data_IF_663052531907
#
_entry.id   IF_663052531907
#
_cell.length_a   1.000
_cell.length_b   1.000
_cell.length_c   1.000
_cell.angle_alpha   90.00
_cell.angle_beta   90.00
_cell.angle_gamma   90.00
#
_symmetry.space_group_name_H-M   'P 1'
#
loop_
_entity.id
_entity.type
_entity.pdbx_description
1 polymer ?
#
# COMPACT_ATOMS: atom_id res chain seq x y z
N UNK A 1 -48.25 28.88 33.56
CA UNK A 1 -47.31 28.75 33.07
C UNK A 1 -46.66 27.11 32.81
N UNK A 2 -45.99 27.38 31.52
CA UNK A 2 -45.56 25.94 30.52
C UNK A 2 -44.56 25.70 31.31
N UNK A 3 -44.46 24.49 31.35
CA UNK A 3 -43.03 23.34 31.11
C UNK A 3 -43.67 21.71 31.05
N UNK A 4 -42.55 21.42 29.92
CA UNK A 4 -43.08 20.80 28.53
C UNK A 4 -42.63 19.15 28.88
N UNK A 5 -43.34 18.17 28.16
CA UNK A 5 -42.71 16.56 27.61
C UNK A 5 -41.79 16.43 27.39
N UNK A 6 -41.03 15.74 28.02
CA UNK A 6 -39.67 14.92 27.08
C UNK A 6 -39.89 14.24 26.23
N UNK A 7 -39.12 14.91 25.30
CA UNK A 7 -38.81 14.59 23.83
C UNK A 7 -37.62 13.68 23.53
N UNK A 8 -37.98 13.14 22.60
CA UNK A 8 -37.15 11.80 22.18
C UNK A 8 -35.82 11.81 21.72
N UNK A 9 -34.73 10.82 22.48
CA UNK A 9 -33.84 10.60 21.59
C UNK A 9 -33.71 10.63 19.87
N UNK A 10 -33.72 11.10 19.42
CA UNK A 10 -33.52 10.86 17.67
C UNK A 10 -32.03 10.80 17.83
N UNK A 11 -31.91 9.02 17.11
CA UNK A 11 -30.75 8.44 16.86
C UNK A 11 -29.97 9.60 15.58
N UNK A 12 -28.47 9.95 16.01
CA UNK A 12 -27.87 10.62 14.60
C UNK A 12 -27.41 9.50 13.50
N UNK A 13 -27.85 9.68 12.57
CA UNK A 13 -27.01 9.21 11.18
C UNK A 13 -25.74 9.34 11.46
N UNK A 14 -24.95 7.85 11.46
CA UNK A 14 -23.60 8.11 10.64
C UNK A 14 -23.12 8.51 9.47
N UNK A 15 -22.15 9.58 9.57
CA UNK A 15 -21.12 10.39 8.23
C UNK A 15 -20.45 9.37 7.62
N UNK A 16 -20.86 8.68 6.33
CA UNK A 16 -20.39 8.28 5.79
C UNK A 16 -19.45 9.00 5.16
N UNK A 17 -17.90 8.60 5.59
CA UNK A 17 -16.69 9.29 5.23
C UNK A 17 -16.00 8.67 3.77
N UNK A 18 -16.70 8.52 2.98
CA UNK A 18 -16.24 8.68 1.31
C UNK A 18 -15.80 9.47 0.66
N UNK A 19 -15.04 9.61 0.29
CA UNK A 19 -15.00 10.83 -0.70
C UNK A 19 -15.44 10.45 -2.46
N UNK A 20 -15.92 11.57 -2.54
CA UNK A 20 -17.41 11.77 -3.51
C UNK A 20 -16.78 12.80 -4.34
N UNK A 21 -17.17 12.64 -5.73
CA UNK A 21 -17.31 13.37 -6.51
C UNK A 21 -18.71 14.16 -6.93
N UNK A 22 -18.88 15.32 -6.81
CA UNK A 22 -20.16 15.93 -6.88
C UNK A 22 -19.74 16.90 -7.74
N UNK A 23 -21.16 17.05 -8.56
CA UNK A 23 -21.06 17.89 -9.85
C UNK A 23 -21.72 19.14 -9.35
N UNK A 24 -21.31 20.42 -9.14
CA UNK A 24 -22.10 21.15 -8.97
C UNK A 24 -22.55 21.89 -9.73
N UNK A 25 -24.17 22.68 -10.06
CA UNK A 25 -24.71 23.77 -10.95
C UNK A 25 -24.27 24.97 -10.78
N UNK A 26 -24.68 26.03 -11.50
CA UNK A 26 -24.57 27.53 -11.48
C UNK A 26 -24.66 27.75 -10.27
N UNK A 27 -25.46 27.50 -9.54
CA UNK A 27 -26.05 28.37 -8.36
C UNK A 27 -25.32 27.73 -7.14
N UNK A 28 -24.20 27.09 -7.23
CA UNK A 28 -23.63 26.30 -6.20
C UNK A 28 -24.01 25.14 -5.36
N UNK A 29 -24.86 24.36 -6.59
CA UNK A 29 -25.65 23.31 -5.80
C UNK A 29 -25.51 22.04 -5.85
N UNK A 30 -25.17 21.21 -4.99
CA UNK A 30 -24.58 19.76 -5.40
C UNK A 30 -25.47 19.20 -6.39
N UNK A 31 -25.47 18.62 -7.65
CA UNK A 31 -26.31 17.99 -8.01
C UNK A 31 -25.76 16.45 -8.45
N UNK A 32 -26.70 15.27 -8.33
CA UNK A 32 -26.07 14.29 -9.24
C UNK A 32 -26.28 13.74 -10.48
N UNK A 33 -25.64 13.81 -11.27
CA UNK A 33 -25.29 13.52 -12.49
C UNK A 33 -25.16 12.22 -12.97
N UNK A 34 -26.18 11.04 -13.60
CA UNK A 34 -25.67 10.07 -14.15
C UNK A 34 -25.10 10.25 -15.58
N UNK A 35 -23.58 10.43 -15.54
CA UNK A 35 -23.18 9.81 -17.03
C UNK A 35 -22.37 8.84 -16.93
N UNK A 36 -22.20 8.45 -18.51
CA UNK A 36 -21.80 7.25 -18.63
C UNK A 36 -20.28 7.39 -19.43
N UNK A 37 -19.77 8.48 -19.83
CA UNK A 37 -18.40 9.32 -19.79
C UNK A 37 -18.32 11.04 -19.50
N UNK A 38 -17.41 10.84 -18.79
CA UNK A 38 -16.93 12.55 -18.81
C UNK A 38 -15.55 12.69 -20.37
N UNK A 39 -16.23 13.71 -20.70
CA UNK A 39 -15.15 14.34 -21.69
C UNK A 39 -14.55 15.75 -21.50
N UNK A 40 -13.30 15.76 -21.88
CA UNK A 40 -13.26 17.09 -21.28
C UNK A 40 -12.39 17.47 -22.85
N UNK A 41 -12.71 18.67 -23.14
CA UNK A 41 -11.97 19.27 -24.14
C UNK A 41 -11.42 20.41 -23.81
N UNK A 42 -9.98 20.03 -24.56
CA UNK A 42 -8.88 21.24 -24.26
C UNK A 42 -8.71 22.28 -24.65
N UNK A 43 -9.54 23.13 -25.43
CA UNK A 43 -10.04 23.73 -26.25
C UNK A 43 -8.85 23.92 -27.83
N UNK A 44 -7.99 23.23 -27.54
CA UNK A 44 -6.34 22.99 -28.88
C UNK A 44 -7.19 21.83 -30.56
N UNK A 45 -8.28 21.09 -29.78
CA UNK A 45 -7.99 19.94 -30.68
C UNK A 45 -7.83 18.64 -30.13
N UNK A 46 -7.01 18.68 -28.89
CA UNK A 46 -7.12 17.81 -27.97
C UNK A 46 -8.33 17.37 -27.12
N UNK A 47 -8.37 15.96 -26.84
CA UNK A 47 -9.84 15.63 -26.09
C UNK A 47 -9.41 14.34 -25.25
N UNK A 48 -10.05 14.58 -23.91
CA UNK A 48 -9.69 13.91 -23.16
C UNK A 48 -10.90 12.77 -22.68
N UNK A 49 -11.31 11.65 -22.98
CA UNK A 49 -12.29 10.63 -22.44
C UNK A 49 -12.17 9.98 -21.11
N UNK A 50 -13.21 9.46 -20.28
CA UNK A 50 -13.19 8.66 -19.35
C UNK A 50 -14.56 7.88 -19.37
N UNK A 51 -14.83 6.50 -19.52
CA UNK A 51 -15.93 5.73 -20.09
C UNK A 51 -15.83 5.20 -18.45
N UNK A 52 -17.38 5.60 -17.87
CA UNK A 52 -17.44 4.68 -17.13
C UNK A 52 -17.96 3.40 -16.72
N UNK A 53 -17.77 2.60 -16.19
CA UNK A 53 -18.59 1.01 -15.96
C UNK A 53 -19.48 1.42 -15.76
N UNK A 54 -20.83 0.43 -16.31
CA UNK A 54 -21.71 0.36 -16.23
C UNK A 54 -22.35 -0.77 -14.58
N UNK A 55 -21.44 -1.24 -14.30
CA UNK A 55 -21.76 -2.35 -13.48
C UNK A 55 -20.57 -1.63 -12.21
N UNK A 56 -20.24 -1.65 -10.59
CA UNK A 56 -19.68 -1.48 -9.94
C UNK A 56 -18.11 -2.32 -10.03
N UNK A 57 -18.12 -3.09 -11.14
CA UNK A 57 -16.59 -3.66 -11.55
C UNK A 57 -16.82 -4.14 -13.05
N UNK A 58 -15.77 -3.07 -13.36
CA UNK A 58 -15.75 -2.92 -15.24
C UNK A 58 -14.50 -2.10 -15.08
N UNK A 59 -13.91 -2.74 -16.38
CA UNK A 59 -12.75 -1.38 -16.59
C UNK A 59 -12.99 -0.08 -17.11
N UNK A 60 -11.94 1.05 -16.35
CA UNK A 60 -11.92 2.32 -16.43
C UNK A 60 -11.06 2.36 -17.50
N UNK A 61 -11.97 2.86 -19.11
CA UNK A 61 -11.16 3.66 -19.92
C UNK A 61 -11.14 4.67 -20.72
N UNK A 62 -9.56 4.88 -20.93
CA UNK A 62 -9.05 6.17 -20.63
C UNK A 62 -8.51 6.87 -22.00
N UNK A 63 -9.76 7.71 -23.11
CA UNK A 63 -8.66 7.63 -24.72
C UNK A 63 -8.30 8.83 -24.91
N UNK A 64 -7.30 9.10 -25.06
CA UNK A 64 -6.58 10.31 -25.02
C UNK A 64 -6.35 10.71 -26.83
N UNK A 65 -7.21 11.22 -27.35
CA UNK A 65 -6.73 11.93 -28.78
C UNK A 65 -6.19 13.17 -29.40
N UNK A 66 -5.03 12.73 -30.48
CA UNK A 66 -4.34 14.02 -30.74
C UNK A 66 -5.08 14.36 -32.05
N UNK A 67 -4.38 15.48 -32.87
CA UNK A 67 -4.29 16.40 -33.96
C UNK A 67 -3.49 15.53 -34.87
N UNK A 68 -2.45 15.06 -34.95
CA UNK A 68 -1.05 15.13 -35.25
C UNK A 68 -0.81 13.89 -34.76
N UNK A 69 -0.57 12.95 -36.11
CA UNK A 69 -0.06 11.49 -35.57
C UNK A 69 2.07 11.51 -35.13
N UNK A 70 2.29 12.74 -35.08
CA UNK A 70 3.95 12.87 -34.47
C UNK A 70 3.69 13.08 -33.23
N UNK A 71 2.21 12.98 -32.37
CA UNK A 71 2.19 13.32 -31.00
C UNK A 71 2.21 12.67 -30.21
N UNK A 72 2.83 11.47 -29.47
CA UNK A 72 2.16 10.61 -29.03
C UNK A 72 1.76 11.05 -27.21
N UNK A 73 0.59 10.70 -27.15
CA UNK A 73 -0.23 10.78 -25.70
C UNK A 73 0.17 9.77 -24.62
N UNK A 74 1.33 10.56 -23.51
CA UNK A 74 1.79 9.45 -22.42
C UNK A 74 0.85 9.59 -21.39
N UNK A 75 0.83 8.50 -20.67
CA UNK A 75 -0.14 8.54 -19.43
C UNK A 75 1.25 7.89 -18.61
N UNK A 76 0.91 8.96 -17.30
CA UNK A 76 1.89 9.21 -16.10
C UNK A 76 1.15 8.96 -14.71
N UNK A 77 1.49 8.42 -14.04
CA UNK A 77 0.38 7.97 -12.76
C UNK A 77 1.37 7.78 -11.94
N UNK A 78 1.29 8.96 -10.74
CA UNK A 78 2.58 9.41 -9.77
C UNK A 78 1.55 8.96 -8.67
N UNK A 79 1.94 8.33 -7.62
CA UNK A 79 1.16 8.06 -6.37
C UNK A 79 1.33 9.24 -5.76
N UNK A 80 0.51 9.53 -4.75
CA UNK A 80 -0.02 10.33 -4.00
C UNK A 80 -0.05 10.26 -2.42
N UNK A 81 0.07 10.83 -1.87
CA UNK A 81 0.31 10.38 -0.33
C UNK A 81 -1.30 9.94 -0.04
N UNK A 82 -1.54 8.71 0.86
CA UNK A 82 -2.63 8.50 1.52
C UNK A 82 -4.27 8.89 0.42
N UNK A 83 -4.20 8.42 -0.72
CA UNK A 83 -5.55 8.19 -1.24
C UNK A 83 -5.63 9.03 -2.44
N UNK A 84 -4.47 9.85 -2.93
CA UNK A 84 -4.65 10.94 -4.19
C UNK A 84 -3.52 10.15 -5.16
N UNK A 85 -4.34 9.43 -6.34
CA UNK A 85 -3.86 9.46 -8.01
C UNK A 85 -3.65 10.40 -8.70
N UNK A 86 -2.83 11.12 -8.69
CA UNK A 86 -2.70 12.04 -9.71
C UNK A 86 -2.09 11.00 -10.72
N UNK A 87 -3.22 11.49 -11.92
CA UNK A 87 -3.48 10.86 -13.72
C UNK A 87 -3.01 12.24 -13.86
N UNK A 88 -1.95 12.07 -15.01
CA UNK A 88 -1.51 13.12 -16.37
C UNK A 88 -1.45 12.55 -16.95
N UNK A 89 -2.01 13.65 -18.02
CA UNK A 89 -1.93 12.90 -19.43
C UNK A 89 -1.19 13.90 -20.32
N UNK A 90 -0.18 13.71 -20.83
CA UNK A 90 0.85 14.98 -21.85
C UNK A 90 0.79 14.36 -22.47
N UNK A 91 1.16 15.08 -23.82
CA UNK A 91 1.61 15.21 -25.19
C UNK A 91 2.55 16.07 -25.34
N UNK A 92 3.53 14.71 -25.58
CA UNK A 92 5.08 15.56 -26.04
C UNK A 92 5.21 15.70 -27.56
N UNK A 93 6.30 16.69 -27.91
CA UNK A 93 6.26 17.24 -29.75
C UNK A 93 7.65 16.85 -30.18
N UNK A 94 8.82 16.56 -29.22
CA UNK A 94 9.68 16.20 -29.71
C UNK A 94 10.65 14.99 -29.37
N UNK A 95 10.81 13.59 -30.36
CA UNK A 95 11.19 12.88 -30.13
C UNK A 95 12.01 12.45 -31.05
N UNK A 96 12.93 12.90 -31.73
CA UNK A 96 13.97 12.49 -32.49
C UNK A 96 14.69 11.58 -32.41
N UNK A 97 14.86 10.41 -32.84
CA UNK A 97 15.70 9.14 -32.47
C UNK A 97 17.36 9.69 -32.07
N UNK A 98 17.41 9.41 -30.27
CA UNK A 98 18.45 9.96 -29.46
C UNK A 98 19.66 8.99 -30.18
N UNK A 99 21.03 9.86 -30.88
CA UNK A 99 22.09 9.09 -30.89
C UNK A 99 22.76 8.68 -29.72
N UNK A 100 23.34 7.48 -29.73
CA UNK A 100 24.09 6.92 -28.61
C UNK A 100 24.71 8.18 -27.29
N UNK A 101 23.72 8.14 -26.52
CA UNK A 101 24.08 9.28 -25.18
C UNK A 101 24.13 7.98 -24.25
N UNK A 102 25.40 8.00 -23.31
CA UNK A 102 26.16 7.15 -22.70
C UNK A 102 24.62 6.90 -21.23
N UNK A 103 24.34 5.85 -21.04
CA UNK A 103 23.47 5.78 -20.22
C UNK A 103 23.90 5.95 -18.80
N UNK A 104 24.05 6.89 -18.36
CA UNK A 104 23.37 6.84 -16.67
C UNK A 104 22.63 5.70 -16.90
N UNK A 105 22.60 4.77 -16.21
CA UNK A 105 21.29 3.46 -15.90
C UNK A 105 20.75 3.90 -14.90
N UNK A 106 19.87 4.74 -15.28
CA UNK A 106 19.10 5.01 -14.15
C UNK A 106 18.22 4.13 -13.78
N UNK A 107 18.60 3.00 -13.12
CA UNK A 107 18.34 1.13 -12.39
C UNK A 107 16.65 1.85 -12.15
N UNK A 108 15.41 0.88 -12.80
CA UNK A 108 14.25 1.26 -12.91
C UNK A 108 13.84 0.84 -11.02
N UNK A 109 13.03 1.75 -10.47
CA UNK A 109 12.73 1.31 -9.41
C UNK A 109 12.23 0.22 -9.30
N UNK A 110 12.64 -0.58 -7.64
CA UNK A 110 12.43 -1.79 -7.17
C UNK A 110 11.57 -2.32 -7.55
N UNK A 111 10.89 -3.51 -7.81
CA UNK A 111 9.53 -4.11 -8.25
C UNK A 111 9.06 -5.13 -7.21
N UNK A 112 7.91 -4.85 -6.46
CA UNK A 112 7.38 -5.65 -5.20
C UNK A 112 6.31 -6.72 -6.16
N UNK A 113 6.58 -7.99 -6.27
CA UNK A 113 5.52 -8.69 -6.62
C UNK A 113 4.75 -9.02 -5.06
N UNK A 114 3.47 -9.12 -4.88
CA UNK A 114 3.20 -9.13 -3.32
C UNK A 114 2.04 -10.05 -3.44
N UNK A 115 2.02 -11.24 -2.42
CA UNK A 115 0.49 -12.33 -2.58
C UNK A 115 0.27 -12.09 -1.13
N UNK A 116 -0.82 -12.30 -0.48
CA UNK A 116 -1.49 -12.03 0.40
C UNK A 116 -2.41 -13.01 1.34
N UNK A 117 -1.87 -13.98 1.83
CA UNK A 117 -2.54 -15.40 2.35
C UNK A 117 -3.42 -15.00 4.28
N UNK A 118 -4.32 -15.68 4.25
CA UNK A 118 -4.95 -15.36 5.39
C UNK A 118 -5.61 -16.48 6.06
N UNK A 119 -4.78 -17.03 6.58
CA UNK A 119 -5.24 -18.16 7.75
C UNK A 119 -6.31 -17.70 9.50
N UNK A 120 -6.98 -17.25 8.69
CA UNK A 120 -8.02 -16.67 10.39
C UNK A 120 -8.69 -16.76 10.21
N UNK A 121 -9.70 -16.88 11.61
CA UNK A 121 -11.39 -17.35 12.09
C UNK A 121 -11.99 -15.80 12.54
N UNK A 122 -12.97 -15.86 12.70
CA UNK A 122 -13.48 -14.76 13.79
C UNK A 122 -13.28 -13.20 13.69
N UNK A 123 -13.05 -13.33 14.97
CA UNK A 123 -12.79 -11.61 14.84
C UNK A 123 -11.15 -11.09 14.88
N UNK A 124 -10.43 -12.15 14.66
CA UNK A 124 -9.09 -11.87 14.11
C UNK A 124 -8.73 -11.56 12.21
N UNK A 125 -9.67 -12.18 11.80
CA UNK A 125 -10.12 -11.79 10.47
C UNK A 125 -10.43 -10.64 10.41
N UNK A 126 -11.40 -9.67 10.86
CA UNK A 126 -11.83 -8.21 11.17
C UNK A 126 -10.88 -7.37 11.84
N UNK A 127 -9.31 -7.89 12.30
CA UNK A 127 -8.83 -7.21 12.96
C UNK A 127 -7.15 -7.14 11.92
N UNK A 128 -7.16 -8.07 11.15
CA UNK A 128 -6.29 -8.12 10.04
C UNK A 128 -6.27 -6.80 9.22
N UNK A 129 -4.90 -6.27 8.79
CA UNK A 129 -4.64 -5.87 8.05
C UNK A 129 -4.80 -6.29 6.21
N UNK A 130 -5.77 -5.17 5.57
CA UNK A 130 -5.79 -5.47 4.12
C UNK A 130 -4.81 -5.25 3.09
N UNK A 131 -4.90 -6.02 1.84
CA UNK A 131 -3.29 -6.33 0.97
C UNK A 131 -2.85 -4.73 0.69
N UNK A 132 -3.93 -4.19 0.67
CA UNK A 132 -3.60 -2.30 -0.10
C UNK A 132 -2.39 -1.80 1.16
N UNK A 133 -2.75 -2.21 1.84
CA UNK A 133 -1.73 -1.16 3.30
C UNK A 133 -0.77 -2.10 4.03
N UNK A 134 -0.90 -3.69 3.81
CA UNK A 134 0.27 -4.29 3.54
C UNK A 134 1.54 -4.27 1.80
N UNK A 135 0.61 -3.74 1.31
CA UNK A 135 1.32 -3.22 0.18
C UNK A 135 2.41 -1.48 -0.29
N UNK A 136 1.54 -0.67 0.90
CA UNK A 136 1.84 0.45 0.94
C UNK A 136 3.04 0.37 2.31
N UNK A 137 2.58 -0.71 2.89
CA UNK A 137 4.35 -0.57 3.95
C UNK A 137 5.29 -1.22 3.69
N UNK A 138 5.36 -2.32 2.77
CA UNK A 138 6.11 -2.67 1.89
C UNK A 138 7.08 -2.18 1.14
N UNK A 139 6.11 -1.93 0.32
CA UNK A 139 7.16 -0.51 -0.81
C UNK A 139 7.59 0.69 -0.07
N UNK A 140 7.32 0.92 1.07
CA UNK A 140 8.16 2.00 1.51
C UNK A 140 9.35 1.76 2.20
N UNK A 141 9.67 0.07 1.99
CA UNK A 141 10.78 -0.04 2.89
C UNK A 141 11.14 -0.81 1.79
N UNK A 142 11.11 -1.18 0.92
CA UNK A 142 11.59 -1.89 -0.60
C UNK A 142 12.60 -1.32 -1.54
N UNK A 143 13.89 -1.93 -1.08
CA UNK A 143 15.54 -1.38 -2.01
C UNK A 143 16.00 -2.04 -2.96
N UNK A 144 14.87 -3.11 -3.20
CA UNK A 144 15.68 -4.27 -4.32
C UNK A 144 14.55 -4.85 -4.53
N UNK A 145 14.19 -5.69 -5.98
CA UNK A 145 13.28 -6.57 -6.10
C UNK A 145 13.09 -7.81 -5.28
N UNK A 146 11.03 -7.64 -4.98
CA UNK A 146 11.49 -8.59 -4.47
C UNK A 146 10.06 -9.48 -4.52
N UNK A 147 9.67 -10.66 -4.37
CA UNK A 147 8.73 -11.44 -4.02
C UNK A 147 8.18 -11.85 -3.29
N UNK A 148 7.41 -11.16 -2.55
CA UNK A 148 6.90 -11.14 -0.86
C UNK A 148 5.85 -12.26 -0.98
N UNK A 149 5.19 -13.20 -0.18
CA UNK A 149 3.88 -13.78 0.32
C UNK A 149 3.97 -13.07 1.97
N UNK A 150 3.07 -12.24 2.49
CA UNK A 150 2.66 -12.42 3.88
C UNK A 150 1.18 -12.96 4.12
N UNK A 151 1.33 -14.16 5.25
CA UNK A 151 0.79 -14.51 5.43
C UNK A 151 0.18 -14.38 6.72
N UNK A 152 -1.34 -13.89 7.56
CA UNK A 152 -1.87 -13.74 8.22
C UNK A 152 -2.20 -14.90 9.13
N UNK A 153 -1.92 -15.34 10.31
CA UNK A 153 -2.22 -16.19 10.88
C UNK A 153 -2.65 -16.39 12.40
N UNK A 154 -3.85 -17.25 13.23
CA UNK A 154 -4.08 -17.19 14.15
C UNK A 154 -2.59 -17.72 15.41
N UNK A 155 -2.78 -17.77 16.48
CA UNK A 155 -2.28 -18.25 17.51
C UNK A 155 -1.38 -19.39 17.44
N UNK A 156 -2.69 -20.15 16.92
CA UNK A 156 -2.14 -21.77 16.74
C UNK A 156 -1.15 -22.32 16.23
N UNK A 157 -1.08 -21.73 14.47
CA UNK A 157 -0.39 -21.87 13.90
C UNK A 157 0.90 -20.84 14.06
N UNK A 158 1.04 -20.23 14.31
CA UNK A 158 2.02 -19.22 14.92
C UNK A 158 2.92 -19.23 15.61
N UNK A 159 2.12 -20.07 16.70
CA UNK A 159 3.51 -21.04 18.06
C UNK A 159 3.88 -22.37 17.54
N UNK A 160 3.10 -22.86 16.02
CA UNK A 160 3.68 -24.10 15.70
C UNK A 160 5.10 -23.97 14.82
N UNK A 161 4.76 -22.64 14.20
CA UNK A 161 5.79 -22.15 12.92
C UNK A 161 6.80 -21.65 13.83
N UNK A 162 6.61 -20.93 14.92
CA UNK A 162 7.81 -20.45 16.04
C UNK A 162 8.49 -21.82 16.40
N UNK A 163 7.87 -22.66 16.76
CA UNK A 163 8.75 -24.03 17.44
C UNK A 163 9.45 -24.77 16.78
N UNK A 164 8.83 -24.92 15.18
CA UNK A 164 8.95 -25.88 14.63
C UNK A 164 10.52 -25.21 13.68
N UNK A 165 10.46 -23.60 13.43
CA UNK A 165 11.61 -22.84 12.61
C UNK A 165 12.49 -22.08 13.61
N UNK A 166 12.17 -21.98 15.30
CA UNK A 166 13.43 -21.23 16.08
C UNK A 166 13.14 -22.14 17.36
N UNK A 167 12.97 -23.17 17.62
CA UNK A 167 12.43 -23.94 18.79
C UNK A 167 11.95 -23.31 20.17
N UNK A 168 11.02 -22.49 19.67
CA UNK A 168 10.43 -21.36 20.62
C UNK A 168 8.86 -21.96 20.73
N UNK A 169 8.25 -22.51 21.86
CA UNK A 169 7.18 -23.04 22.03
C UNK A 169 6.08 -21.61 22.64
N UNK A 170 6.20 -20.59 21.87
CA UNK A 170 5.23 -19.47 22.21
C UNK A 170 4.28 -18.83 20.58
N UNK A 171 3.28 -18.52 20.13
CA UNK A 171 3.01 -17.22 19.61
C UNK A 171 4.28 -16.12 19.35
N UNK A 172 5.09 -15.74 18.55
CA UNK A 172 5.38 -14.30 18.52
C UNK A 172 4.63 -13.33 17.42
N UNK A 173 5.31 -12.25 17.51
CA UNK A 173 4.19 -11.25 16.63
C UNK A 173 4.70 -11.18 15.26
N UNK A 174 5.84 -11.72 14.61
CA UNK A 174 6.37 -11.84 12.96
C UNK A 174 7.41 -12.55 13.08
N UNK A 175 7.63 -13.26 12.06
CA UNK A 175 8.30 -14.56 11.67
C UNK A 175 8.41 -14.00 10.38
N UNK A 176 10.09 -13.90 9.53
CA UNK A 176 10.68 -13.95 8.41
C UNK A 176 11.33 -14.67 8.06
N UNK A 177 10.38 -15.08 6.34
CA UNK A 177 11.89 -16.44 6.24
C UNK A 177 12.06 -16.24 4.83
N UNK A 178 13.60 -16.23 4.47
CA UNK A 178 14.09 -15.91 3.22
C UNK A 178 14.51 -17.00 2.74
N UNK A 179 13.79 -16.93 1.47
CA UNK A 179 14.47 -17.98 0.65
C UNK A 179 15.31 -17.89 -0.54
N UNK A 180 16.36 -18.40 -1.15
CA UNK A 180 17.50 -18.49 -1.98
C UNK A 180 19.04 -18.12 -1.23
N UNK A 181 18.82 -17.46 -0.21
CA UNK A 181 20.64 -17.40 0.10
C UNK A 181 20.81 -18.79 0.95
N UNK A 182 20.50 -19.56 1.29
CA UNK A 182 20.66 -20.63 1.92
C UNK A 182 21.22 -21.67 1.58
N UNK A 183 20.51 -21.80 0.19
CA UNK A 183 20.90 -22.88 -1.27
C UNK A 183 22.18 -22.53 -1.52
N UNK A 184 23.27 -23.56 -1.54
CA UNK A 184 24.79 -23.66 -2.21
C UNK A 184 24.86 -23.43 -3.58
N UNK A 185 23.62 -22.17 -4.24
CA UNK A 185 23.10 -22.01 -5.67
C UNK A 185 23.61 -20.45 -5.91
N UNK A 186 24.54 -20.34 -6.73
CA UNK A 186 24.97 -18.86 -7.05
C UNK A 186 23.69 -18.24 -6.94
N UNK A 187 23.76 -17.25 -6.63
CA UNK A 187 22.48 -16.38 -6.52
C UNK A 187 22.83 -15.60 -7.53
N UNK A 188 21.62 -15.76 -8.74
CA UNK A 188 21.89 -14.98 -10.27
C UNK A 188 21.22 -13.53 -10.18
N UNK A 189 22.32 -12.87 -10.35
CA UNK A 189 22.45 -11.02 -10.75
C UNK A 189 21.04 -10.87 -10.81
N UNK A 190 20.43 -10.00 -10.58
CA UNK A 190 19.32 -9.39 -11.28
C UNK A 190 18.07 -10.72 -10.61
N UNK A 191 18.05 -11.81 -9.90
CA UNK A 191 17.13 -12.31 -9.55
C UNK A 191 16.03 -11.48 -8.35
N UNK A 192 14.70 -11.51 -8.60
CA UNK A 192 14.13 -11.12 -7.44
C UNK A 192 14.89 -12.27 -6.10
N UNK A 193 14.38 -10.90 -4.48
CA UNK A 193 14.43 -11.37 -3.34
C UNK A 193 13.16 -12.35 -3.16
N UNK A 194 13.02 -13.61 -2.61
CA UNK A 194 11.76 -14.33 -2.44
C UNK A 194 12.13 -14.73 -1.01
N UNK A 195 10.59 -14.44 0.04
CA UNK A 195 10.74 -14.72 1.19
C UNK A 195 8.63 -14.47 1.42
N UNK A 196 8.86 -15.06 2.86
CA UNK A 196 7.55 -15.17 3.44
C UNK A 196 7.36 -13.99 4.53
N UNK A 197 6.85 -12.93 5.09
CA UNK A 197 6.44 -13.05 6.63
C UNK A 197 5.18 -13.28 6.92
N UNK A 198 5.20 -13.80 7.96
CA UNK A 198 4.31 -14.43 9.23
C UNK A 198 3.54 -13.78 9.48
N UNK A 199 2.81 -13.46 9.87
CA UNK A 199 2.00 -12.29 11.14
C UNK A 199 0.85 -12.89 11.98
N UNK A 200 1.13 -13.11 13.21
CA UNK A 200 -0.05 -13.65 14.15
C UNK A 200 -0.79 -12.22 14.66
N UNK A 201 -1.79 -12.21 14.14
CA UNK A 201 -2.76 -11.04 13.73
C UNK A 201 -3.27 -11.23 15.47
N UNK A 202 -3.72 -11.73 16.32
CA UNK A 202 -4.06 -11.90 17.90
C UNK A 202 -3.10 -11.26 18.97
N UNK A 203 -1.88 -11.78 18.35
CA UNK A 203 -0.40 -11.02 19.16
C UNK A 203 -0.26 -9.82 18.75
N UNK A 204 -0.46 -9.42 17.83
CA UNK A 204 -0.34 -8.01 17.14
C UNK A 204 -1.32 -7.43 17.92
N UNK A 205 -2.25 -7.73 17.54
CA UNK A 205 -3.41 -7.10 18.26
C UNK A 205 -3.40 -6.67 19.86
N UNK A 206 -2.67 -7.93 20.87
CA UNK A 206 -2.71 -7.54 22.09
C UNK A 206 -1.38 -6.76 22.49
N UNK A 207 0.02 -6.73 21.58
CA UNK A 207 0.88 -6.10 21.95
C UNK A 207 0.27 -4.52 21.71
N UNK A 208 -0.23 -3.95 20.67
CA UNK A 208 -0.54 -2.96 20.09
C UNK A 208 -1.44 -2.29 21.18
N UNK A 209 -2.47 -3.05 22.36
CA UNK A 209 -3.09 -2.44 23.25
C UNK A 209 -2.36 -2.41 24.33
N UNK A 210 -1.30 -3.19 24.65
CA UNK A 210 -0.48 -3.30 25.47
C UNK A 210 0.68 -2.05 25.50
N UNK A 211 1.22 -1.58 23.92
CA UNK A 211 1.69 -0.48 24.14
C UNK A 211 0.95 0.33 23.80
N UNK A 212 -0.40 0.95 23.91
CA UNK A 212 -1.01 2.20 23.71
C UNK A 212 -0.65 2.69 21.89
N UNK A 213 -0.39 1.54 21.17
CA UNK A 213 -0.28 1.76 19.57
C UNK A 213 -1.40 1.03 19.06
N UNK A 214 -1.62 2.69 17.91
CA UNK A 214 -2.87 1.77 16.96
C UNK A 214 -2.53 1.12 16.45
N UNK A 215 -3.00 0.21 16.05
CA UNK A 215 -3.15 -1.76 15.35
C UNK A 215 -2.59 -1.50 14.04
N UNK A 216 -3.09 -0.34 13.32
CA UNK A 216 -1.91 -0.07 12.13
C UNK A 216 -1.30 0.40 11.92
N UNK A 217 -0.56 1.40 13.14
CA UNK A 217 0.70 1.45 13.06
C UNK A 217 1.72 0.32 13.74
N UNK A 218 0.98 -0.56 14.48
CA UNK A 218 2.11 -1.69 14.96
C UNK A 218 1.79 -2.65 13.76
N UNK A 219 1.06 -3.08 12.94
CA UNK A 219 0.95 -3.81 11.97
C UNK A 219 2.73 -3.33 10.79
N UNK A 220 2.42 -2.00 10.53
CA UNK A 220 3.13 -0.99 9.77
C UNK A 220 4.83 -1.13 10.04
N UNK A 221 4.62 -1.27 11.81
CA UNK A 221 6.07 -1.65 11.89
C UNK A 221 6.53 -2.87 11.53
N UNK A 222 5.96 -3.92 11.70
CA UNK A 222 6.23 -5.42 11.74
C UNK A 222 6.19 -5.75 10.10
N UNK A 223 5.53 -4.85 9.16
CA UNK A 223 6.18 -5.31 7.67
C UNK A 223 7.01 -4.27 7.83
N UNK A 224 7.05 -3.36 7.76
CA UNK A 224 8.53 -2.25 7.45
C UNK A 224 10.00 -3.44 8.32
N UNK A 225 9.68 -3.70 9.28
CA UNK A 225 10.57 -4.55 10.15
C UNK A 225 10.93 -5.83 9.59
N UNK A 226 10.32 -6.60 9.15
CA UNK A 226 9.98 -8.20 8.43
C UNK A 226 10.76 -7.35 6.74
N UNK A 227 10.60 -6.43 6.12
CA UNK A 227 11.01 -6.25 5.14
C UNK A 227 12.46 -5.94 4.94
N UNK A 228 12.93 -5.22 5.80
CA UNK A 228 14.66 -4.89 6.25
C UNK A 228 15.04 -5.89 6.48
N UNK A 229 14.60 -7.15 7.60
CA UNK A 229 15.27 -8.57 7.85
C UNK A 229 15.18 -9.05 6.43
N UNK A 230 13.97 -9.15 5.64
CA UNK A 230 14.32 -10.01 4.40
C UNK A 230 15.33 -9.57 3.52
N UNK A 231 15.46 -8.43 3.56
CA UNK A 231 16.59 -7.67 2.58
C UNK A 231 17.94 -7.85 3.44
N UNK A 232 17.90 -8.63 4.28
CA UNK A 232 19.59 -8.47 4.77
C UNK A 232 20.01 -7.60 5.91
N UNK A 233 19.29 -6.71 6.60
CA UNK A 233 19.32 -5.74 7.60
C UNK A 233 18.68 -6.86 9.16
N UNK A 234 19.88 -7.01 9.57
CA UNK A 234 19.87 -7.58 11.09
C UNK A 234 19.95 -6.37 12.07
N UNK A 235 19.48 -7.22 13.31
CA UNK A 235 19.47 -6.59 14.63
C UNK A 235 20.48 -7.33 16.07
N UNK A 236 21.59 -8.32 15.11
CA UNK A 236 21.91 -8.84 16.77
C UNK A 236 23.12 -8.09 16.84
N UNK A 237 23.55 -7.36 16.29
CA UNK A 237 24.88 -6.48 16.59
C UNK A 237 24.37 -4.99 17.02
N UNK A 238 24.55 -4.57 18.05
CA UNK A 238 24.06 -2.92 18.75
C UNK A 238 24.16 -2.16 17.61
N UNK A 239 25.17 -1.95 16.81
CA UNK A 239 25.69 -0.87 15.86
C UNK A 239 24.49 -1.15 14.43
N UNK A 240 24.63 -2.43 14.37
CA UNK A 240 23.26 -2.68 13.43
C UNK A 240 21.85 -2.44 13.60
N UNK A 241 21.42 -2.99 14.97
CA UNK A 241 20.43 -2.58 15.85
C UNK A 241 20.07 -1.38 15.51
N UNK A 242 20.56 -0.25 15.78
CA UNK A 242 20.66 1.32 15.84
C UNK A 242 20.25 1.53 14.22
N UNK A 243 21.24 1.01 13.76
CA UNK A 243 20.75 1.69 11.75
C UNK A 243 19.64 1.12 11.84
N UNK A 244 19.21 -0.18 11.58
CA UNK A 244 18.10 -0.60 11.59
C UNK A 244 16.81 0.32 11.93
N UNK A 245 17.02 0.54 13.42
CA UNK A 245 15.81 1.58 14.14
C UNK A 245 15.62 2.68 13.76
N UNK A 246 16.78 3.13 13.18
CA UNK A 246 17.02 4.77 12.51
C UNK A 246 16.16 4.61 10.73
N UNK A 247 16.36 3.60 10.40
CA UNK A 247 15.89 2.99 8.75
C UNK A 247 14.08 3.05 9.08
N UNK A 248 13.89 1.74 10.72
CA UNK A 248 12.40 2.11 10.74
C UNK A 248 11.61 3.64 10.95
N UNK A 249 12.20 4.04 11.79
CA UNK A 249 11.40 5.48 12.28
C UNK A 249 11.68 6.24 11.20
N UNK A 250 12.30 6.03 10.04
CA UNK A 250 12.52 7.13 9.24
C UNK A 250 11.43 6.44 8.15
N UNK A 251 10.99 5.31 7.69
CA UNK A 251 10.11 5.00 6.91
C UNK A 251 8.97 5.17 7.98
N UNK A 252 8.39 5.20 9.32
CA UNK A 252 7.33 4.68 9.52
C UNK A 252 6.95 6.22 9.28
N UNK A 253 7.89 7.10 9.86
CA UNK A 253 7.64 9.00 9.99
C UNK A 253 7.15 9.24 8.85
N UNK A 254 7.76 8.50 6.84
CA UNK A 254 7.12 9.12 5.90
C UNK A 254 5.92 8.45 5.64
N UNK A 255 5.13 7.29 6.08
CA UNK A 255 4.11 6.72 6.04
C UNK A 255 3.13 7.27 7.31
N UNK A 256 3.63 8.33 7.75
CA UNK A 256 2.54 9.35 8.50
C UNK A 256 2.35 8.43 9.83
N UNK A 257 3.53 7.61 10.40
CA UNK A 257 3.45 6.71 12.00
C UNK A 257 4.19 7.30 12.78
N UNK A 258 3.72 7.31 14.35
CA UNK A 258 4.94 7.60 15.04
C UNK A 258 6.07 6.94 15.73
N UNK A 259 7.07 7.40 15.98
CA UNK A 259 8.04 6.41 16.26
C UNK A 259 7.80 5.51 17.30
N UNK A 260 7.98 3.61 16.43
CA UNK A 260 7.50 2.46 17.09
C UNK A 260 8.63 2.27 18.26
N UNK A 261 9.47 3.23 19.12
CA UNK A 261 10.37 3.12 20.03
C UNK A 261 10.15 4.08 20.89
N UNK A 262 9.26 5.16 20.76
CA UNK A 262 8.97 6.22 21.83
C UNK A 262 8.27 6.03 23.29
#
# INVERSE_FOLDING_TARGET
MRAPKQQGRRTMPRQDSSPRIVAVDAEGKATRIKAERLEIDLGDGRRLSLSFPDRAWGDLEIEADTASESEVPVISVQPGACNVLTLRVDVHHDMQPADEFDLLQTEAPPMLNLAVQKALEGSDRLSAPKKHQIRRWAQAALLRDVELTVRLVGEAEGRELNRNYRGKDYATNVLTFVYGEEAHMPAIEGAPLTGDLVLCVPVVVREAAAQGKSLDAHFAHLVVHGMLHLQGHDHEAEAEAAAMEARERDILRTLGYADPYA
#
